data_IF_954760083639
#
_entry.id   IF_954760083639
#
_cell.length_a   1.000
_cell.length_b   1.000
_cell.length_c   1.000
_cell.angle_alpha   90.00
_cell.angle_beta   90.00
_cell.angle_gamma   90.00
#
_symmetry.space_group_name_H-M   'P 1'
#
loop_
_entity.id
_entity.type
_entity.pdbx_description
1 polymer ?
#
# COMPACT_ATOMS: atom_id res chain seq x y z
N UNK A 1 -13.91 60.84 -38.83
CA UNK A 1 -14.61 59.84 -38.35
C UNK A 1 -13.88 58.97 -37.85
N UNK A 2 -14.33 58.59 -36.72
CA UNK A 2 -13.53 57.52 -35.84
C UNK A 2 -13.28 55.85 -35.70
N UNK A 3 -12.18 55.39 -35.55
CA UNK A 3 -11.63 54.05 -35.33
C UNK A 3 -12.66 52.53 -35.35
N UNK A 4 -12.62 51.57 -35.61
CA UNK A 4 -12.82 50.28 -34.89
C UNK A 4 -11.97 49.21 -34.88
N UNK A 5 -11.27 49.08 -33.85
CA UNK A 5 -10.39 48.23 -33.75
C UNK A 5 -10.52 46.97 -33.93
N UNK A 6 -10.36 45.32 -34.01
CA UNK A 6 -10.20 44.46 -33.96
C UNK A 6 -10.11 43.89 -32.74
N UNK A 7 -10.48 43.95 -31.54
CA UNK A 7 -10.56 42.98 -30.61
C UNK A 7 -10.70 40.69 -30.71
N UNK A 8 -9.77 40.38 -30.88
CA UNK A 8 -10.24 39.14 -31.25
C UNK A 8 -9.98 38.73 -29.58
N UNK A 9 -11.47 38.25 -28.72
CA UNK A 9 -11.19 37.68 -27.86
C UNK A 9 -10.75 36.38 -27.68
N UNK A 10 -9.24 35.58 -27.81
CA UNK A 10 -9.12 34.37 -27.42
C UNK A 10 -10.09 33.96 -26.45
N UNK A 11 -10.99 33.23 -25.87
CA UNK A 11 -11.46 32.48 -24.88
C UNK A 11 -10.62 31.51 -24.87
N UNK A 12 -9.63 31.66 -23.93
CA UNK A 12 -8.89 30.63 -22.99
C UNK A 12 -9.28 30.06 -21.93
N UNK A 13 -10.11 28.61 -22.59
CA UNK A 13 -10.34 27.54 -21.27
C UNK A 13 -9.23 27.43 -20.71
N UNK A 14 -9.29 27.55 -19.29
CA UNK A 14 -8.27 26.94 -18.63
C UNK A 14 -8.88 25.74 -18.43
N UNK A 15 -8.59 24.76 -18.70
CA UNK A 15 -8.87 23.65 -18.07
C UNK A 15 -8.13 23.16 -17.16
N UNK A 16 -8.73 23.23 -15.73
CA UNK A 16 -7.90 23.05 -14.50
C UNK A 16 -7.84 21.35 -14.76
N UNK A 17 -6.32 21.72 -14.90
CA UNK A 17 -5.65 19.78 -14.65
C UNK A 17 -5.56 20.13 -13.26
N UNK A 18 -6.61 18.97 -12.73
CA UNK A 18 -6.91 17.83 -11.66
C UNK A 18 -5.25 17.46 -12.22
N UNK A 19 -4.04 17.46 -11.49
CA UNK A 19 -3.48 16.29 -11.34
C UNK A 19 -3.57 15.92 -10.02
N UNK A 20 -3.80 14.42 -10.88
CA UNK A 20 -4.39 13.59 -10.20
C UNK A 20 -3.22 12.72 -9.44
N UNK A 21 -3.11 12.81 -8.01
CA UNK A 21 -2.19 12.50 -7.38
C UNK A 21 -2.05 10.56 -8.40
N UNK A 22 -1.04 10.56 -8.75
CA UNK A 22 -0.23 9.19 -9.17
C UNK A 22 -0.56 7.99 -8.49
N UNK A 23 -1.24 7.56 -9.63
CA UNK A 23 -1.13 6.13 -8.56
C UNK A 23 -0.13 5.33 -8.14
N UNK A 24 -0.48 4.85 -6.97
CA UNK A 24 0.83 3.49 -6.54
C UNK A 24 1.30 2.56 -7.52
N UNK A 25 2.13 2.44 -7.81
CA UNK A 25 2.38 1.22 -8.57
C UNK A 25 2.21 -0.23 -7.95
N UNK A 26 2.43 -1.41 -8.20
CA UNK A 26 1.69 -2.79 -7.96
C UNK A 26 2.45 -2.80 -7.14
N UNK A 27 3.88 -3.26 -7.92
CA UNK A 27 5.30 -3.77 -7.21
C UNK A 27 5.48 -2.81 -5.76
N UNK A 28 5.11 -1.77 -5.39
CA UNK A 28 5.31 -1.00 -4.30
C UNK A 28 4.27 -1.33 -3.04
N UNK A 29 4.73 -2.20 -2.41
CA UNK A 29 4.07 -2.54 -1.01
C UNK A 29 4.06 -2.30 0.01
N UNK A 30 3.40 -2.41 0.67
CA UNK A 30 3.51 -1.89 2.53
C UNK A 30 4.25 -3.05 3.50
N UNK A 31 5.31 -2.70 3.85
CA UNK A 31 6.19 -3.69 4.47
C UNK A 31 5.78 -4.16 5.65
N UNK A 32 4.50 -4.09 6.07
CA UNK A 32 3.66 -4.52 6.91
C UNK A 32 2.83 -5.84 6.44
N UNK A 33 2.80 -5.49 5.21
CA UNK A 33 2.03 -6.64 4.56
C UNK A 33 2.97 -7.94 4.13
N UNK A 34 4.15 -7.89 4.12
CA UNK A 34 5.00 -9.08 4.08
C UNK A 34 5.72 -9.10 5.37
N UNK A 35 5.89 -8.65 6.25
CA UNK A 35 6.43 -9.06 7.52
C UNK A 35 5.85 -7.55 8.53
N UNK A 36 4.77 -7.88 9.12
CA UNK A 36 4.40 -6.76 10.30
C UNK A 36 4.82 -6.69 11.74
N UNK A 37 5.96 -7.92 12.01
CA UNK A 37 7.05 -7.22 13.25
C UNK A 37 7.96 -6.64 12.93
N UNK A 38 8.44 -5.72 11.95
CA UNK A 38 9.02 -4.79 11.50
C UNK A 38 8.41 -3.50 12.12
N UNK A 39 9.06 -2.91 13.20
CA UNK A 39 8.16 -1.81 13.57
C UNK A 39 8.25 -1.00 12.65
N UNK A 40 7.44 0.23 12.94
CA UNK A 40 7.65 1.62 11.96
C UNK A 40 7.40 2.87 12.72
N UNK A 41 8.24 3.67 12.39
CA UNK A 41 7.97 4.56 13.50
C UNK A 41 8.42 6.16 12.27
N UNK A 42 7.36 6.37 10.87
CA UNK A 42 7.72 6.71 9.85
C UNK A 42 7.59 8.32 10.09
N UNK A 43 9.23 8.97 10.35
CA UNK A 43 9.48 10.45 10.91
C UNK A 43 9.05 11.58 9.72
N UNK A 44 9.05 11.12 8.61
CA UNK A 44 8.03 12.47 7.99
C UNK A 44 6.56 12.42 7.69
N UNK A 45 6.21 11.36 7.91
CA UNK A 45 4.84 11.78 8.33
C UNK A 45 4.09 12.85 9.57
N UNK A 46 5.63 13.44 10.41
CA UNK A 46 5.17 13.98 11.40
C UNK A 46 5.83 15.08 11.92
N UNK A 47 6.19 15.67 12.69
CA UNK A 47 6.57 16.98 13.14
C UNK A 47 8.35 17.06 13.65
N UNK A 48 8.20 15.55 13.70
CA UNK A 48 9.77 15.50 14.30
C UNK A 48 10.65 14.60 13.94
N UNK A 49 10.96 15.56 12.83
CA UNK A 49 11.73 15.46 11.90
C UNK A 49 12.95 16.83 11.68
N UNK A 50 13.85 16.83 10.56
CA UNK A 50 14.71 18.03 10.98
C UNK A 50 14.36 19.27 9.97
N UNK A 51 13.28 19.19 9.42
CA UNK A 51 12.08 19.95 8.96
C UNK A 51 11.56 20.73 9.81
N UNK A 52 11.11 20.29 11.17
CA UNK A 52 10.18 20.55 12.04
C UNK A 52 8.35 20.56 11.34
N UNK A 53 8.35 19.56 10.51
CA UNK A 53 6.68 19.64 9.85
C UNK A 53 6.87 17.98 8.99
N UNK A 54 5.81 17.51 8.90
CA UNK A 54 5.48 16.53 8.24
C UNK A 54 5.38 16.55 6.38
N UNK A 55 6.22 15.68 6.02
CA UNK A 55 6.68 16.51 4.35
C UNK A 55 5.36 16.03 3.51
N UNK A 56 6.06 16.94 2.25
CA UNK A 56 4.27 16.20 0.96
C UNK A 56 4.83 15.02 0.98
N UNK A 57 3.31 14.33 0.58
CA UNK A 57 3.51 13.18 0.20
C UNK A 57 2.98 12.34 1.49
N UNK A 58 3.57 12.25 2.53
CA UNK A 58 3.26 11.47 3.53
C UNK A 58 1.80 11.61 4.54
N UNK A 59 1.27 11.10 3.72
CA UNK A 59 -0.65 11.22 3.93
C UNK A 59 -0.66 10.14 5.14
N UNK A 60 0.39 9.37 5.48
CA UNK A 60 0.17 7.93 6.54
C UNK A 60 1.71 7.65 6.68
N UNK A 61 1.60 7.16 8.16
CA UNK A 61 3.13 6.78 9.00
C UNK A 61 3.17 5.35 8.29
N UNK A 62 3.53 4.98 6.83
CA UNK A 62 3.87 3.57 6.06
C UNK A 62 4.82 3.52 5.81
N UNK A 63 5.25 2.39 5.50
CA UNK A 63 6.83 2.28 5.13
C UNK A 63 6.32 1.36 3.88
N UNK A 64 6.26 1.85 2.07
CA UNK A 64 6.41 1.28 1.48
C UNK A 64 7.40 1.07 0.85
N UNK A 65 7.84 -0.35 0.06
CA UNK A 65 9.56 -0.74 -0.31
C UNK A 65 8.61 -1.47 -1.83
N UNK A 66 10.14 -1.51 -2.87
CA UNK A 66 9.29 -2.11 -4.24
C UNK A 66 9.72 -3.59 -3.48
N UNK A 67 8.84 -4.53 -4.21
CA UNK A 67 8.29 -5.92 -3.80
C UNK A 67 9.32 -6.59 -3.04
N UNK A 68 10.39 -6.92 -4.06
CA UNK A 68 11.76 -7.90 -3.39
C UNK A 68 12.58 -6.88 -2.62
N UNK A 69 12.65 -5.75 -2.40
CA UNK A 69 13.43 -5.25 -1.21
C UNK A 69 12.52 -5.04 0.07
N UNK A 70 11.13 -4.95 0.09
CA UNK A 70 10.50 -5.62 1.03
C UNK A 70 10.96 -7.20 1.49
N UNK A 71 10.83 -8.13 0.72
CA UNK A 71 10.71 -9.54 0.85
C UNK A 71 12.51 -9.68 1.24
N UNK A 72 13.63 -8.81 1.00
CA UNK A 72 15.12 -8.85 1.46
C UNK A 72 15.12 -8.82 2.82
N UNK A 73 14.11 -7.16 3.28
CA UNK A 73 14.20 -6.87 4.26
C UNK A 73 13.46 -7.55 5.37
N UNK A 74 12.10 -8.52 5.02
CA UNK A 74 11.86 -9.54 5.65
C UNK A 74 13.04 -10.94 6.10
N UNK A 75 13.75 -11.03 5.39
CA UNK A 75 14.68 -12.03 5.42
C UNK A 75 16.20 -11.20 6.73
N UNK A 76 16.07 -9.95 6.57
CA UNK A 76 16.94 -9.71 7.58
C UNK A 76 16.34 -9.47 8.88
N UNK A 77 15.25 -9.35 8.97
CA UNK A 77 14.25 -9.65 10.22
C UNK A 77 14.16 -10.46 10.93
N UNK A 78 13.94 -11.85 9.86
CA UNK A 78 14.01 -13.27 10.61
C UNK A 78 15.08 -13.37 10.94
N UNK A 79 16.15 -13.49 10.39
CA UNK A 79 17.99 -13.49 10.97
C UNK A 79 18.11 -12.67 12.20
N UNK A 80 17.79 -11.47 12.28
CA UNK A 80 17.56 -10.77 13.41
C UNK A 80 16.96 -11.14 14.51
N UNK A 81 15.67 -11.76 14.48
CA UNK A 81 14.84 -12.21 15.46
C UNK A 81 15.32 -13.76 15.87
N UNK A 82 16.14 -14.52 15.28
CA UNK A 82 16.94 -15.53 15.30
C UNK A 82 17.80 -15.26 16.54
N UNK A 83 18.39 -13.54 16.91
CA UNK A 83 19.65 -13.10 17.63
C UNK A 83 18.91 -12.75 18.93
N UNK A 84 17.37 -12.22 18.57
CA UNK A 84 16.81 -11.69 19.56
C UNK A 84 16.41 -10.01 19.39
N UNK A 85 16.88 -9.77 18.11
CA UNK A 85 16.95 -8.49 17.57
C UNK A 85 15.80 -8.07 16.53
N UNK A 86 15.25 -6.75 16.63
CA UNK A 86 14.04 -6.63 15.78
C UNK A 86 14.84 -5.00 14.89
N UNK A 87 14.21 -5.28 13.59
CA UNK A 87 14.06 -3.67 12.53
C UNK A 87 12.80 -2.99 13.32
N UNK A 88 13.81 -1.65 13.28
CA UNK A 88 12.70 -0.45 13.35
C UNK A 88 12.80 0.16 11.99
N UNK A 89 11.74 0.71 11.33
CA UNK A 89 12.14 1.91 10.40
C UNK A 89 11.60 3.16 10.34
N UNK A 90 12.55 3.79 10.00
CA UNK A 90 12.31 5.57 9.98
C UNK A 90 11.98 6.18 8.59
N UNK A 91 11.96 5.67 7.50
CA UNK A 91 11.78 5.89 6.30
C UNK A 91 12.16 4.74 5.05
N UNK A 92 11.07 4.64 3.92
CA UNK A 92 11.02 3.55 3.08
C UNK A 92 10.90 4.51 1.40
N UNK A 93 9.99 4.45 1.07
CA UNK A 93 9.67 5.14 -0.53
C UNK A 93 9.07 6.08 0.01
N UNK A 94 9.59 7.64 -0.43
CA UNK A 94 10.41 8.98 -0.06
C UNK A 94 9.60 9.27 -1.65
N UNK A 95 8.11 10.11 -1.35
CA UNK A 95 7.75 10.24 -3.03
C UNK A 95 8.81 11.70 -3.64
N UNK A 96 8.70 11.61 -4.61
CA UNK A 96 9.63 13.06 -5.29
C UNK A 96 9.40 14.02 -4.63
N UNK A 97 7.95 14.97 -4.70
CA UNK A 97 7.46 15.88 -3.70
C UNK A 97 8.29 15.90 -2.04
N UNK A 98 7.92 15.28 -1.34
CA UNK A 98 8.94 15.56 -0.16
C UNK A 98 10.27 15.70 -0.25
N UNK A 99 11.22 15.14 -1.03
CA UNK A 99 12.62 15.50 -1.69
C UNK A 99 12.67 17.23 -1.94
N UNK A 100 11.31 17.55 -2.81
CA UNK A 100 11.38 18.96 -3.26
C UNK A 100 11.28 20.14 -1.66
N UNK A 101 10.47 19.11 -0.86
CA UNK A 101 10.28 19.79 0.30
C UNK A 101 11.36 19.74 1.34
N UNK A 102 11.84 19.31 1.84
CA UNK A 102 13.56 18.98 1.84
C UNK A 102 14.61 20.17 1.13
N UNK A 103 14.29 20.36 0.23
CA UNK A 103 15.08 21.80 -0.42
C UNK A 103 14.31 22.40 -0.30
N UNK A 104 13.35 23.10 -0.51
CA UNK A 104 12.71 23.92 0.06
C UNK A 104 12.82 24.40 1.26
N UNK A 105 12.89 23.46 2.34
CA UNK A 105 13.15 23.65 3.78
C UNK A 105 14.81 24.28 3.69
N UNK A 106 15.46 23.74 2.75
CA UNK A 106 17.22 24.27 3.25
C UNK A 106 17.32 25.27 2.96
N UNK A 107 16.50 26.13 1.81
CA UNK A 107 16.60 27.13 1.25
C UNK A 107 16.04 28.46 1.91
N UNK A 108 14.52 28.47 2.75
CA UNK A 108 13.85 28.69 3.36
C UNK A 108 14.50 29.44 4.68
N UNK A 109 14.10 30.82 5.21
CA UNK A 109 13.91 31.32 6.37
C UNK A 109 14.13 30.18 7.99
N UNK A 110 14.56 30.53 8.75
CA UNK A 110 14.02 29.58 10.12
C UNK A 110 14.78 28.24 10.45
N UNK A 111 15.04 28.08 11.66
CA UNK A 111 15.65 26.76 12.10
C UNK A 111 14.98 26.11 13.18
N UNK A 112 13.89 25.26 12.75
CA UNK A 112 12.68 25.02 13.80
C UNK A 112 13.32 23.88 14.73
N UNK A 113 14.08 22.80 13.86
CA UNK A 113 14.79 22.20 15.18
C UNK A 113 16.26 21.82 14.97
N UNK A 114 16.80 22.71 14.49
CA UNK A 114 18.40 22.71 14.57
C UNK A 114 19.36 22.47 15.41
N UNK A 115 18.65 22.50 16.97
CA UNK A 115 19.53 21.88 18.25
C UNK A 115 19.40 20.66 18.26
N UNK A 116 18.66 19.82 17.81
CA UNK A 116 18.81 18.66 17.97
C UNK A 116 19.10 18.17 16.64
N UNK A 117 18.81 18.42 15.46
CA UNK A 117 19.05 17.42 14.02
C UNK A 117 20.48 18.06 13.26
N UNK A 118 20.64 19.24 13.31
CA UNK A 118 22.06 19.51 12.87
C UNK A 118 22.75 20.75 13.67
N UNK A 119 23.33 20.54 14.39
CA UNK A 119 23.32 21.87 15.39
C UNK A 119 24.72 22.84 15.42
N UNK A 120 25.55 21.43 14.83
CA UNK A 120 26.86 21.94 13.99
C UNK A 120 26.84 22.69 12.47
N UNK A 121 25.65 22.50 11.39
CA UNK A 121 26.00 22.33 10.39
C UNK A 121 24.68 23.76 10.01
N UNK A 122 25.13 24.30 8.46
CA UNK A 122 24.42 25.04 8.35
C UNK A 122 23.21 24.40 7.27
N UNK A 123 21.91 24.68 7.26
CA UNK A 123 20.81 24.07 6.47
C UNK A 123 21.45 23.98 5.19
N UNK A 124 21.96 25.50 4.30
CA UNK A 124 22.39 25.83 3.12
C UNK A 124 23.44 24.91 2.83
N UNK A 125 24.37 24.20 3.86
CA UNK A 125 25.40 22.99 3.37
C UNK A 125 24.79 21.74 3.41
N UNK A 126 23.31 21.51 3.30
CA UNK A 126 23.21 20.30 2.91
C UNK A 126 23.62 19.54 1.84
N UNK A 127 23.12 20.05 0.82
CA UNK A 127 23.61 19.77 -0.87
C UNK A 127 24.81 19.44 -0.56
N UNK A 128 25.85 20.41 -0.41
CA UNK A 128 26.82 20.51 -0.55
C UNK A 128 27.93 19.04 0.41
N UNK A 129 27.00 18.64 1.10
CA UNK A 129 27.38 17.93 2.58
C UNK A 129 27.01 16.46 2.22
N UNK A 130 26.00 16.55 1.25
CA UNK A 130 25.61 14.80 1.10
C UNK A 130 24.50 14.57 1.65
N UNK A 131 23.90 15.31 3.08
CA UNK A 131 22.60 15.58 3.58
C UNK A 131 21.09 15.40 2.65
N UNK A 132 21.19 16.13 1.94
CA UNK A 132 19.85 16.00 0.85
C UNK A 132 20.27 15.87 -0.34
N UNK A 133 19.94 15.03 -1.11
CA UNK A 133 20.52 14.49 -2.63
C UNK A 133 18.86 15.23 -3.41
N UNK A 134 19.88 15.50 -4.40
CA UNK A 134 18.74 15.81 -5.66
C UNK A 134 17.74 14.78 -6.10
N UNK A 135 18.19 13.55 -5.92
CA UNK A 135 17.73 12.56 -6.64
C UNK A 135 17.58 11.71 -5.54
N UNK A 136 16.42 11.26 -4.90
CA UNK A 136 17.33 10.17 -3.60
C UNK A 136 16.51 8.80 -4.14
N UNK A 137 17.51 7.83 -3.62
CA UNK A 137 17.33 6.42 -3.96
C UNK A 137 15.66 6.18 -3.24
N UNK A 138 16.05 6.76 -2.10
CA UNK A 138 13.78 6.25 -1.44
C UNK A 138 13.00 6.83 -2.46
N UNK A 139 13.32 7.53 -3.79
CA UNK A 139 11.81 8.04 -4.34
C UNK A 139 11.73 6.60 -5.71
N UNK A 140 12.80 5.80 -5.96
CA UNK A 140 12.41 4.39 -6.22
C UNK A 140 12.43 3.41 -5.74
N UNK A 141 11.98 3.45 -4.32
CA UNK A 141 11.43 1.99 -3.56
C UNK A 141 12.40 0.96 -3.37
N UNK A 142 13.81 1.43 -3.54
CA UNK A 142 14.68 0.50 -3.38
C UNK A 142 15.11 0.78 -1.58
N UNK A 143 15.17 1.80 -1.13
CA UNK A 143 16.36 2.88 0.00
C UNK A 143 14.99 2.39 1.43
N UNK A 144 16.07 1.96 2.27
CA UNK A 144 15.07 2.16 3.48
C UNK A 144 16.22 2.96 4.67
N UNK A 145 15.61 3.84 5.78
CA UNK A 145 16.21 4.32 6.90
C UNK A 145 15.97 3.36 7.92
N UNK A 146 16.74 2.76 8.39
CA UNK A 146 16.62 1.95 9.85
C UNK A 146 17.57 2.19 11.08
N UNK A 147 16.73 0.86 12.21
CA UNK A 147 17.30 0.70 13.34
C UNK A 147 17.47 -0.49 13.69
N UNK A 148 18.19 -0.91 14.74
CA UNK A 148 17.97 -2.01 15.38
C UNK A 148 16.68 -1.75 16.59
N UNK A 149 16.15 -2.77 16.90
CA UNK A 149 15.30 -3.28 18.67
C UNK A 149 16.08 -3.95 19.07
N UNK A 150 15.91 -4.41 20.64
CA UNK A 150 16.07 -5.50 21.52
C UNK A 150 16.67 -5.45 22.41
N UNK A 151 17.56 -6.34 23.00
CA UNK A 151 18.40 -6.23 24.22
C UNK A 151 19.11 -4.72 24.43
N UNK A 152 18.92 -4.14 25.13
CA UNK A 152 19.67 -2.58 25.45
C UNK A 152 19.20 -1.62 24.85
N UNK A 153 17.89 -1.93 24.41
CA UNK A 153 16.81 -0.27 23.65
C UNK A 153 16.49 -0.35 25.02
N UNK A 154 16.23 1.41 25.28
CA UNK A 154 15.69 2.05 25.95
C UNK A 154 14.12 2.00 25.34
N UNK A 155 13.12 1.97 26.27
CA UNK A 155 11.55 2.26 26.10
C UNK A 155 11.48 3.49 24.81
N UNK A 156 10.42 3.37 23.94
CA UNK A 156 10.00 4.56 22.60
C UNK A 156 9.44 5.67 24.09
N UNK A 157 9.36 7.08 24.11
CA UNK A 157 9.24 7.77 24.47
C UNK A 157 7.52 8.11 23.91
N UNK A 158 6.85 7.97 24.57
CA UNK A 158 5.51 8.82 24.53
C UNK A 158 5.12 10.22 24.35
N UNK A 159 4.43 10.27 23.07
CA UNK A 159 4.02 11.90 22.97
C UNK A 159 5.38 12.84 21.87
N UNK A 160 4.34 13.65 20.96
CA UNK A 160 5.38 14.69 20.59
C UNK A 160 4.85 16.32 20.68
N UNK A 161 5.53 17.18 20.61
CA UNK A 161 6.54 17.68 21.66
C UNK A 161 6.02 19.22 22.31
N UNK A 162 6.40 19.78 23.50
CA UNK A 162 7.07 20.59 24.03
C UNK A 162 8.44 20.18 24.61
N UNK A 163 8.58 18.91 24.61
CA UNK A 163 10.35 18.73 24.94
C UNK A 163 11.26 19.42 24.48
N UNK A 164 12.40 19.93 25.27
CA UNK A 164 13.65 20.54 25.08
C UNK A 164 14.33 19.86 23.97
N UNK A 165 14.62 20.35 22.73
CA UNK A 165 15.99 19.98 21.66
C UNK A 165 16.87 19.76 22.38
N UNK A 166 17.15 18.05 21.82
CA UNK A 166 18.73 17.75 22.74
C UNK A 166 19.50 17.27 21.11
N UNK A 167 20.56 17.74 21.49
CA UNK A 167 21.76 17.36 20.32
C UNK A 167 21.09 15.42 19.91
N UNK A 168 21.39 15.79 18.51
CA UNK A 168 21.08 14.46 17.72
C UNK A 168 22.83 13.46 18.36
N UNK A 169 23.92 14.07 18.70
CA UNK A 169 25.16 13.50 19.55
C UNK A 169 24.89 13.49 20.72
N UNK A 170 24.52 13.54 21.66
CA UNK A 170 24.37 13.53 22.90
C UNK A 170 24.63 12.01 23.29
N UNK A 171 24.78 12.06 24.46
CA UNK A 171 24.78 10.48 25.20
C UNK A 171 22.93 9.57 24.60
N UNK A 172 23.27 8.36 24.61
CA UNK A 172 22.01 7.59 24.04
C UNK A 172 21.17 7.51 25.40
N UNK A 173 21.33 7.72 26.79
CA UNK A 173 20.27 8.19 27.42
C UNK A 173 19.42 9.11 27.56
N UNK A 174 20.47 10.07 27.09
CA UNK A 174 19.81 11.72 26.79
C UNK A 174 19.18 12.06 25.36
N UNK A 175 19.20 11.20 24.69
CA UNK A 175 18.67 11.27 23.53
C UNK A 175 17.31 11.03 23.53
N UNK A 176 16.27 11.63 22.48
CA UNK A 176 14.90 10.97 22.03
C UNK A 176 15.23 10.10 22.05
N UNK A 177 14.27 9.21 22.60
CA UNK A 177 14.22 7.73 23.00
C UNK A 177 13.40 6.99 22.05
N UNK A 178 13.99 6.56 20.50
CA UNK A 178 13.07 6.24 19.53
C UNK A 178 12.71 4.62 19.68
N UNK A 179 13.15 3.98 20.74
CA UNK A 179 12.93 2.58 20.91
C UNK A 179 14.14 1.55 20.17
N UNK A 180 15.13 2.44 19.57
CA UNK A 180 16.08 1.69 19.04
C UNK A 180 17.37 1.37 20.06
N UNK A 181 18.65 0.51 19.23
CA UNK A 181 19.53 0.20 20.32
C UNK A 181 20.68 1.65 20.14
N UNK A 182 21.51 1.83 20.86
CA UNK A 182 22.27 3.02 21.04
C UNK A 182 23.34 3.09 19.48
N UNK A 183 23.46 3.71 18.79
CA UNK A 183 23.72 3.83 17.17
C UNK A 183 25.00 5.17 17.38
N UNK A 184 25.16 5.31 18.60
CA UNK A 184 25.94 6.78 18.69
C UNK A 184 25.56 7.50 17.67
N UNK A 185 24.72 7.91 17.73
CA UNK A 185 24.02 9.32 17.38
C UNK A 185 22.49 8.59 16.64
N UNK A 186 21.36 9.98 16.90
CA UNK A 186 19.72 9.60 16.63
C UNK A 186 19.71 9.76 14.67
N UNK A 187 19.06 9.24 14.45
CA UNK A 187 18.45 8.92 13.25
C UNK A 187 18.17 10.54 12.63
N UNK A 188 18.61 10.97 11.23
CA UNK A 188 18.96 12.19 10.59
C UNK A 188 19.45 13.09 11.27
N UNK A 189 20.84 12.32 11.95
CA UNK A 189 21.89 13.50 12.66
C UNK A 189 22.72 13.98 11.59
N UNK A 190 22.74 15.26 11.60
CA UNK A 190 23.77 16.01 10.36
C UNK A 190 24.80 16.20 10.64
N UNK A 191 25.63 14.93 11.18
CA UNK A 191 27.06 15.02 11.96
C UNK A 191 27.79 14.20 11.64
N UNK A 192 28.75 14.38 11.30
CA UNK A 192 30.01 13.24 10.86
C UNK A 192 30.13 12.31 12.26
N UNK A 193 29.21 12.03 13.40
CA UNK A 193 28.95 10.64 14.48
C UNK A 193 27.98 9.94 13.60
N UNK A 194 27.35 10.43 12.57
CA UNK A 194 26.40 9.62 12.20
C UNK A 194 27.37 8.69 10.92
N UNK A 195 28.27 9.23 10.60
CA UNK A 195 28.77 8.51 9.24
C UNK A 195 29.19 6.49 10.17
N UNK A 196 28.97 6.02 8.86
CA UNK A 196 29.36 4.31 9.47
C UNK A 196 30.24 4.20 10.80
N UNK A 197 31.44 4.90 9.88
CA UNK A 197 32.63 4.09 10.39
C UNK A 197 32.91 5.07 11.22
N UNK A 198 32.22 5.74 12.25
CA UNK A 198 33.04 6.99 12.94
C UNK A 198 33.68 6.15 13.97
N UNK A 199 35.00 6.87 14.40
CA UNK A 199 35.78 5.82 15.47
C UNK A 199 35.76 6.63 17.37
N UNK A 200 34.91 7.95 17.01
CA UNK A 200 34.34 8.75 18.12
C UNK A 200 33.58 7.88 18.54
N UNK A 201 32.77 6.65 18.36
CA UNK A 201 31.51 6.27 18.94
C UNK A 201 31.85 5.49 19.52
N UNK A 202 31.26 4.81 20.78
CA UNK A 202 31.49 3.91 21.85
C UNK A 202 31.28 2.51 21.34
N UNK A 203 31.60 1.80 22.18
CA UNK A 203 32.21 0.35 21.26
C UNK A 203 30.73 -0.29 21.45
N UNK A 204 29.42 0.01 22.05
CA UNK A 204 28.29 -0.79 21.78
C UNK A 204 27.76 -0.18 20.96
N UNK A 205 27.92 1.07 20.41
CA UNK A 205 27.38 1.62 19.41
C UNK A 205 28.32 1.42 17.44
N UNK A 206 29.11 0.59 17.68
CA UNK A 206 30.47 0.12 16.75
C UNK A 206 29.86 -0.73 16.61
N UNK A 207 29.22 -2.14 17.94
CA UNK A 207 28.43 -3.53 17.50
C UNK A 207 27.63 -3.48 17.23
N UNK A 208 26.36 -2.75 17.02
CA UNK A 208 25.29 -2.62 17.20
C UNK A 208 25.16 -2.36 15.38
N UNK A 209 26.15 -0.85 14.89
CA UNK A 209 25.85 -0.55 13.40
C UNK A 209 26.44 -1.56 12.41
N UNK A 210 27.68 -2.52 13.24
CA UNK A 210 28.17 -3.84 12.46
C UNK A 210 27.54 -4.70 12.43
N UNK A 211 26.36 -4.95 13.57
CA UNK A 211 25.27 -5.93 13.21
C UNK A 211 24.27 -5.51 12.29
N UNK A 212 24.01 -4.39 12.22
CA UNK A 212 23.02 -4.20 11.59
C UNK A 212 23.56 -4.09 9.69
N UNK A 213 25.13 -3.21 9.79
CA UNK A 213 25.29 -3.32 8.64
C UNK A 213 25.12 -4.68 8.20
N UNK A 214 26.16 -6.07 8.92
CA UNK A 214 26.57 -7.29 8.10
C UNK A 214 24.89 -7.86 8.03
N UNK A 215 23.93 -7.63 8.44
CA UNK A 215 22.70 -8.41 8.15
C UNK A 215 21.87 -7.93 6.93
N UNK A 216 21.82 -6.56 6.73
CA UNK A 216 21.55 -5.70 5.79
C UNK A 216 22.80 -6.36 4.13
N UNK A 217 23.73 -6.41 4.65
CA UNK A 217 24.77 -6.52 3.17
C UNK A 217 24.81 -8.05 3.22
N UNK A 218 24.30 -9.16 3.92
CA UNK A 218 23.98 -10.40 3.73
C UNK A 218 23.08 -10.48 2.84
N UNK A 219 21.66 -9.70 2.69
CA UNK A 219 20.49 -9.87 1.93
C UNK A 219 20.19 -8.83 0.78
N UNK A 220 21.69 -8.33 0.55
CA UNK A 220 21.90 -7.73 -0.96
C UNK A 220 21.61 -6.07 -0.42
N UNK A 221 21.79 -5.59 0.69
CA UNK A 221 21.65 -4.10 0.84
C UNK A 221 23.17 -3.51 0.78
N UNK A 222 22.69 -2.06 0.35
CA UNK A 222 24.15 -1.63 0.54
C UNK A 222 24.07 -0.26 1.11
N UNK A 223 24.90 -0.14 2.60
CA UNK A 223 24.75 1.31 2.83
C UNK A 223 25.69 2.03 2.70
N UNK A 224 24.65 3.40 3.12
CA UNK A 224 25.63 4.86 2.41
C UNK A 224 26.41 5.07 3.83
N UNK A 225 27.67 5.59 3.25
CA UNK A 225 28.61 5.53 4.86
C UNK A 225 28.71 6.71 5.59
N UNK A 226 27.96 7.84 4.86
CA UNK A 226 27.71 8.80 5.62
C UNK A 226 26.37 9.10 7.27
N UNK A 227 25.77 7.62 6.45
CA UNK A 227 24.66 7.74 7.12
C UNK A 227 24.26 6.10 7.59
N UNK A 228 24.38 6.28 8.90
CA UNK A 228 24.46 4.65 9.54
C UNK A 228 23.20 3.44 9.00
N UNK A 229 22.51 4.29 9.47
CA UNK A 229 20.41 3.62 9.17
C UNK A 229 20.61 3.57 7.77
N UNK A 230 21.07 4.09 6.57
CA UNK A 230 20.63 3.92 5.35
C UNK A 230 21.07 3.35 4.55
N UNK A 231 20.08 2.42 3.61
CA UNK A 231 20.60 0.99 3.23
C UNK A 231 19.75 0.88 1.67
N UNK A 232 20.57 0.66 0.77
CA UNK A 232 19.70 0.50 -0.73
C UNK A 232 19.90 -0.88 -1.23
N UNK A 233 18.64 -1.45 -1.73
CA UNK A 233 18.55 -2.09 -2.15
C UNK A 233 19.03 -2.79 -3.73
N UNK A 234 19.86 -3.78 -3.88
CA UNK A 234 20.93 -3.84 -5.07
C UNK A 234 19.84 -4.79 -6.10
N UNK A 235 18.05 -4.36 -6.45
CA UNK A 235 17.49 -5.46 -7.26
C UNK A 235 18.36 -5.85 -8.66
N UNK A 236 18.18 -6.52 -9.61
CA UNK A 236 18.54 -7.06 -10.69
C UNK A 236 16.86 -7.02 -11.44
N UNK A 237 16.59 -5.94 -12.31
CA UNK A 237 17.36 -4.83 -12.69
C UNK A 237 17.56 -3.96 -11.54
N UNK A 238 17.98 -3.08 -11.49
CA UNK A 238 18.17 -2.36 -10.13
C UNK A 238 17.10 -0.99 -10.88
N UNK A 239 15.62 -0.57 -9.96
CA UNK A 239 14.81 0.68 -10.32
C UNK A 239 15.76 1.87 -10.40
N UNK A 240 15.14 2.57 -11.53
CA UNK A 240 15.54 3.62 -11.95
C UNK A 240 14.88 5.22 -11.95
N UNK A 241 13.44 4.70 -11.22
CA UNK A 241 12.17 5.07 -12.41
C UNK A 241 12.10 5.97 -10.54
N UNK A 242 11.87 7.43 -10.92
CA UNK A 242 11.75 8.62 -9.65
C UNK A 242 10.21 8.78 -9.46
N UNK A 243 9.54 8.01 -8.69
CA UNK A 243 8.34 8.06 -8.39
C UNK A 243 7.43 8.98 -7.65
N UNK A 244 6.36 9.44 -7.80
CA UNK A 244 5.94 11.01 -6.56
C UNK A 244 4.33 10.19 -6.60
N UNK A 245 3.94 9.30 -6.29
CA UNK A 245 2.59 8.69 -5.34
C UNK A 245 2.21 9.20 -4.04
N UNK A 246 1.35 9.69 -3.18
CA UNK A 246 1.64 10.05 -1.93
C UNK A 246 1.67 8.29 -1.12
N UNK A 247 2.09 8.53 -0.13
CA UNK A 247 2.10 7.14 1.02
C UNK A 247 0.57 7.16 2.02
N UNK A 248 -0.33 6.42 1.17
CA UNK A 248 -1.65 6.69 1.75
C UNK A 248 -1.61 5.46 3.24
N UNK A 249 -2.70 5.22 4.29
CA UNK A 249 -2.69 4.06 4.87
C UNK A 249 -3.21 2.86 4.35
N UNK A 250 -2.66 1.65 4.84
CA UNK A 250 -3.39 0.69 4.12
C UNK A 250 -4.97 0.64 4.12
N UNK A 251 -5.66 0.50 2.83
CA UNK A 251 -6.90 0.02 2.65
C UNK A 251 -8.43 -0.23 3.65
N UNK A 252 -7.90 -0.99 4.33
CA UNK A 252 -8.04 -1.81 5.54
C UNK A 252 -8.25 -0.66 6.69
N UNK A 253 -7.04 -0.08 7.40
CA UNK A 253 -7.33 0.88 8.08
C UNK A 253 -8.54 2.01 8.14
N UNK A 254 -8.20 2.58 6.67
CA UNK A 254 -9.70 3.89 6.56
C UNK A 254 -10.66 3.30 5.76
N UNK A 255 -11.30 1.83 5.65
CA UNK A 255 -12.57 1.10 5.59
C UNK A 255 -13.12 0.98 6.31
N UNK A 256 -14.42 1.87 6.18
CA UNK A 256 -15.29 1.44 7.37
C UNK A 256 -16.23 0.50 7.42
N UNK A 257 -16.36 -0.34 5.43
CA UNK A 257 -17.51 -1.37 5.57
C UNK A 257 -16.56 -2.91 4.54
N UNK A 258 -16.53 -4.02 5.34
CA UNK A 258 -16.20 -5.29 5.08
C UNK A 258 -17.49 -5.99 4.80
N UNK A 259 -16.80 -6.58 3.91
CA UNK A 259 -17.34 -7.86 3.15
C UNK A 259 -16.29 -9.34 3.44
N UNK A 260 -16.59 -10.50 4.55
CA UNK A 260 -15.87 -11.11 4.84
C UNK A 260 -16.54 -12.22 4.62
N UNK A 261 -15.56 -13.02 3.04
CA UNK A 261 -15.63 -14.13 2.48
C UNK A 261 -14.89 -15.03 3.07
N UNK A 262 -15.11 -16.65 3.44
CA UNK A 262 -14.19 -17.56 3.95
C UNK A 262 -14.83 -19.35 3.27
N UNK A 263 -13.96 -19.42 3.00
CA UNK A 263 -14.05 -21.34 2.71
C UNK A 263 -13.44 -22.12 3.35
N UNK A 264 -13.35 -23.78 3.78
CA UNK A 264 -13.43 -24.29 4.64
C UNK A 264 -11.61 -24.77 3.95
N UNK A 265 -11.26 -24.55 2.57
CA UNK A 265 -10.28 -24.84 2.43
C UNK A 265 -10.03 -24.10 1.17
N UNK A 266 -8.53 -24.35 0.49
CA UNK A 266 -8.51 -23.39 -1.04
C UNK A 266 -9.26 -24.35 -2.04
N UNK A 267 -9.90 -25.47 -2.05
CA UNK A 267 -10.27 -26.12 -3.02
C UNK A 267 -12.31 -26.01 -2.59
N UNK A 268 -12.76 -25.68 -2.01
CA UNK A 268 -14.31 -26.26 -1.26
C UNK A 268 -14.82 -24.85 -2.45
N UNK A 269 -15.81 -25.00 -2.95
CA UNK A 269 -16.90 -24.24 -3.73
C UNK A 269 -17.76 -23.47 -2.68
N UNK A 270 -18.13 -23.99 -2.20
CA UNK A 270 -18.67 -23.22 -0.52
C UNK A 270 -18.32 -22.25 0.13
N UNK A 271 -18.91 -21.11 0.45
CA UNK A 271 -18.41 -20.25 1.75
C UNK A 271 -19.44 -19.08 2.35
N UNK A 272 -18.82 -18.51 3.11
CA UNK A 272 -19.71 -17.85 3.83
C UNK A 272 -19.63 -16.76 3.66
N UNK A 273 -20.31 -15.72 3.77
CA UNK A 273 -19.96 -14.04 3.72
C UNK A 273 -20.89 -13.56 4.62
N UNK A 274 -19.99 -12.46 5.84
CA UNK A 274 -20.19 -12.15 6.79
C UNK A 274 -20.23 -10.35 6.60
N UNK A 275 -21.05 -9.95 6.77
CA UNK A 275 -20.53 -8.21 6.85
C UNK A 275 -20.12 -7.50 7.90
N UNK A 276 -19.13 -6.32 8.14
CA UNK A 276 -19.00 -5.49 9.08
C UNK A 276 -18.65 -4.50 8.67
N UNK A 277 -19.14 -3.35 9.64
CA UNK A 277 -19.06 -2.11 10.15
C UNK A 277 -18.07 -1.44 11.00
N UNK A 278 -17.39 -0.75 10.59
CA UNK A 278 -16.41 0.36 11.74
C UNK A 278 -16.79 0.88 12.52
N UNK A 279 -16.86 0.20 14.07
CA UNK A 279 -17.25 0.96 14.93
C UNK A 279 -16.09 1.76 16.18
N UNK A 280 -15.62 2.84 15.61
CA UNK A 280 -14.11 3.38 16.13
C UNK A 280 -13.26 2.35 15.49
N UNK A 281 -12.44 1.68 15.95
CA UNK A 281 -10.69 1.39 16.23
C UNK A 281 -11.78 -0.48 15.45
N UNK A 282 -12.19 -0.61 15.93
CA UNK A 282 -12.53 -2.22 15.50
C UNK A 282 -14.38 -2.48 14.75
N UNK A 283 -14.24 -3.14 14.31
CA UNK A 283 -15.47 -4.15 13.17
C UNK A 283 -16.25 -4.85 13.69
N UNK A 284 -17.34 -4.63 13.34
CA UNK A 284 -18.92 -5.53 14.22
C UNK A 284 -19.66 -5.61 13.37
N UNK A 285 -19.72 -7.44 13.18
CA UNK A 285 -20.86 -8.01 12.89
C UNK A 285 -22.10 -7.12 12.78
N UNK A 286 -22.30 -6.65 10.73
CA UNK A 286 -23.55 -5.88 10.24
C UNK A 286 -24.71 -7.08 9.77
N UNK A 287 -25.77 -7.34 10.21
CA UNK A 287 -27.10 -8.65 9.78
C UNK A 287 -26.20 -9.89 9.64
N UNK A 288 -26.98 -10.82 9.54
CA UNK A 288 -26.93 -12.15 9.57
C UNK A 288 -25.82 -12.56 8.51
N UNK A 289 -25.26 -13.83 8.43
CA UNK A 289 -23.78 -14.37 7.72
C UNK A 289 -24.96 -14.83 6.41
N UNK A 290 -24.09 -14.98 5.36
CA UNK A 290 -24.92 -15.74 4.20
C UNK A 290 -24.23 -16.66 3.26
N UNK A 291 -24.60 -17.37 2.32
CA UNK A 291 -24.19 -18.23 2.07
C UNK A 291 -23.59 -17.90 0.94
N UNK A 292 -22.55 -18.39 -0.16
CA UNK A 292 -21.99 -18.03 -1.40
C UNK A 292 -21.50 -19.08 -1.76
N UNK A 293 -21.35 -19.07 -3.34
CA UNK A 293 -20.31 -19.76 -4.01
C UNK A 293 -19.47 -19.26 -4.22
N UNK A 294 -18.20 -19.68 -4.73
CA UNK A 294 -16.79 -19.80 -5.14
C UNK A 294 -16.70 -20.20 -6.40
N UNK A 295 -15.67 -20.15 -7.33
CA UNK A 295 -14.97 -20.70 -8.68
C UNK A 295 -15.06 -21.90 -8.15
N UNK A 296 -15.78 -22.45 -9.32
CA UNK A 296 -15.79 -24.33 -9.17
C UNK A 296 -14.48 -24.80 -8.82
N UNK A 297 -13.46 -24.45 -8.75
CA UNK A 297 -11.98 -25.19 -8.38
C UNK A 297 -11.71 -24.72 -7.30
N UNK A 298 -12.16 -23.74 -6.35
CA UNK A 298 -12.18 -23.28 -4.78
C UNK A 298 -11.29 -21.52 -4.98
N UNK A 299 -10.72 -21.34 -4.57
CA UNK A 299 -9.37 -19.79 -4.23
C UNK A 299 -8.50 -20.15 -4.22
N UNK A 300 -7.97 -19.05 -4.93
CA UNK A 300 -6.91 -19.16 -5.21
C UNK A 300 -6.07 -17.53 -5.17
N UNK A 301 -5.08 -17.21 -4.43
CA UNK A 301 -4.09 -15.69 -4.20
C UNK A 301 -4.29 -15.05 -5.63
N UNK A 302 -4.97 -14.05 -5.21
CA UNK A 302 -5.69 -13.25 -6.33
C UNK A 302 -4.76 -11.83 -6.02
N UNK A 303 -4.63 -10.55 -7.11
CA UNK A 303 -4.10 -9.39 -7.31
C UNK A 303 -4.79 -8.85 -6.65
N UNK A 304 -4.38 -8.23 -5.63
CA UNK A 304 -5.54 -6.95 -4.79
C UNK A 304 -4.55 -6.10 -4.24
N UNK A 305 -5.30 -5.40 -3.22
CA UNK A 305 -4.72 -4.68 -2.05
C UNK A 305 -3.58 -5.44 -1.28
N UNK A 306 -3.53 -6.63 -1.58
CA UNK A 306 -2.54 -7.72 -0.66
C UNK A 306 -1.37 -8.50 -1.39
N UNK A 307 -0.13 -8.48 -1.42
CA UNK A 307 0.97 -8.78 -2.35
C UNK A 307 1.11 -10.75 -1.43
N UNK A 308 0.80 -11.56 -2.09
CA UNK A 308 0.56 -12.55 -1.89
C UNK A 308 1.10 -13.94 -2.69
N UNK A 309 2.07 -13.57 -3.62
CA UNK A 309 2.70 -13.85 -5.03
C UNK A 309 3.48 -15.05 -4.14
N UNK A 310 4.35 -14.90 -3.00
CA UNK A 310 5.26 -16.09 -2.40
C UNK A 310 4.38 -16.66 -0.86
N UNK A 311 3.48 -16.58 -0.76
CA UNK A 311 2.53 -17.37 0.19
C UNK A 311 1.91 -18.99 -0.59
N UNK A 312 2.19 -19.68 0.56
CA UNK A 312 1.95 -21.50 0.00
C UNK A 312 0.43 -21.63 0.11
N UNK A 313 0.25 -21.91 -1.41
CA UNK A 313 -1.22 -21.70 -1.80
C UNK A 313 -1.57 -21.76 -3.20
N UNK A 314 -2.68 -22.01 -3.93
CA UNK A 314 -2.61 -21.24 -5.09
C UNK A 314 -2.99 -20.48 -5.73
N UNK A 315 -2.11 -19.89 -6.87
CA UNK A 315 -2.44 -18.78 -7.26
C UNK A 315 -2.75 -18.28 -8.84
N UNK A 316 -3.54 -17.41 -8.50
CA UNK A 316 -5.00 -17.15 -9.17
C UNK A 316 -4.55 -16.93 -11.12
N UNK A 317 -5.11 -17.19 -11.82
CA UNK A 317 -4.83 -17.88 -13.72
C UNK A 317 -5.80 -17.35 -14.03
N UNK A 318 -5.80 -16.94 -15.53
CA UNK A 318 -6.82 -16.82 -16.15
C UNK A 318 -6.93 -18.65 -16.60
N UNK A 319 -8.93 -18.23 -16.24
CA UNK A 319 -9.30 -20.30 -16.96
C UNK A 319 -8.99 -20.84 -15.60
N UNK A 320 -8.18 -20.51 -14.64
CA UNK A 320 -8.19 -21.50 -13.55
C UNK A 320 -9.26 -22.16 -12.87
N UNK A 321 -10.89 -21.34 -12.89
CA UNK A 321 -11.53 -22.14 -12.37
C UNK A 321 -11.92 -21.42 -11.00
N UNK A 322 -11.14 -20.43 -10.04
CA UNK A 322 -11.22 -20.20 -9.02
C UNK A 322 -11.23 -18.75 -9.04
N UNK A 323 -12.19 -18.76 -7.41
CA UNK A 323 -12.33 -17.21 -6.74
C UNK A 323 -10.65 -16.95 -6.61
N UNK A 324 -10.42 -15.21 -6.74
CA UNK A 324 -9.14 -14.70 -5.92
C UNK A 324 -9.21 -14.54 -4.36
N UNK A 325 -8.78 -14.82 -3.84
CA UNK A 325 -8.57 -14.64 -2.90
C UNK A 325 -7.31 -13.91 -1.90
N UNK A 326 -7.61 -12.65 -1.27
CA UNK A 326 -6.93 -11.53 -0.69
C UNK A 326 -8.02 -10.65 -0.25
N UNK A 327 -7.07 -8.92 -0.41
CA UNK A 327 -8.29 -8.03 -0.05
C UNK A 327 -8.13 -7.24 -1.27
N UNK A 328 -9.86 -6.81 -1.37
CA UNK A 328 -9.77 -6.36 -2.75
C UNK A 328 -10.95 -5.05 -2.30
N UNK A 329 -10.68 -3.90 -3.44
CA UNK A 329 -12.03 -3.22 -3.48
C UNK A 329 -13.60 -3.74 -4.13
N UNK A 330 -14.22 -3.04 -3.84
CA UNK A 330 -15.89 -3.08 -4.85
C UNK A 330 -15.66 -1.63 -5.40
N UNK A 331 -15.47 -2.15 -6.54
CA UNK A 331 -15.74 -1.05 -7.86
C UNK A 331 -17.66 -1.18 -8.07
N UNK A 332 -17.82 -0.92 -9.67
CA UNK A 332 -18.85 -0.42 -9.98
C UNK A 332 -19.70 -1.34 -10.01
N UNK A 333 -20.94 -1.35 -9.77
CA UNK A 333 -22.10 -2.23 -9.43
C UNK A 333 -22.81 -1.83 -10.80
N UNK A 334 -23.24 -3.24 -11.00
CA UNK A 334 -23.80 -2.90 -12.59
C UNK A 334 -25.05 -3.76 -12.58
N UNK A 335 -25.98 -3.79 -13.97
CA UNK A 335 -27.15 -4.88 -13.87
C UNK A 335 -27.90 -4.35 -14.66
N UNK A 336 -29.17 -5.08 -15.03
CA UNK A 336 -30.08 -4.46 -15.90
C UNK A 336 -31.26 -3.64 -16.09
N UNK A 337 -31.18 -2.70 -15.18
CA UNK A 337 -32.02 -1.55 -15.20
C UNK A 337 -31.26 -0.38 -15.49
N UNK A 338 -32.17 0.52 -15.82
CA UNK A 338 -31.57 1.47 -16.16
C UNK A 338 -30.95 2.27 -15.31
N UNK A 339 -31.30 2.62 -13.88
CA UNK A 339 -30.98 2.91 -12.57
C UNK A 339 -31.16 1.71 -11.31
N UNK A 340 -30.32 1.59 -10.39
CA UNK A 340 -30.13 0.75 -9.48
C UNK A 340 -30.20 1.33 -8.06
N UNK A 341 -31.47 1.00 -6.99
CA UNK A 341 -31.16 1.27 -5.61
C UNK A 341 -29.53 0.93 -4.78
N UNK A 342 -28.37 1.72 -4.94
CA UNK A 342 -27.35 1.74 -4.79
C UNK A 342 -26.42 2.81 -4.12
N UNK A 343 -25.61 3.15 -3.73
CA UNK A 343 -24.85 4.24 -3.25
C UNK A 343 -23.29 4.00 -3.95
N UNK A 344 -22.98 2.94 -4.78
CA UNK A 344 -22.17 2.51 -5.37
C UNK A 344 -22.38 3.19 -6.64
N UNK A 345 -21.17 3.69 -7.43
CA UNK A 345 -21.19 3.98 -9.31
C UNK A 345 -21.89 2.91 -9.81
N UNK A 346 -22.76 3.17 -10.94
CA UNK A 346 -23.85 2.11 -11.34
C UNK A 346 -23.80 2.02 -12.93
N UNK A 347 -23.32 0.93 -13.30
CA UNK A 347 -23.35 0.49 -15.10
C UNK A 347 -24.74 0.16 -15.62
N UNK A 348 -25.67 0.89 -16.40
CA UNK A 348 -26.13 -0.25 -16.68
C UNK A 348 -25.83 -1.18 -18.31
N UNK A 349 -26.26 -2.21 -17.92
CA UNK A 349 -25.96 -3.52 -18.94
C UNK A 349 -26.84 -2.89 -19.87
N UNK A 350 -25.96 -2.46 -21.17
CA UNK A 350 -26.57 -2.52 -22.43
C UNK A 350 -26.65 -3.69 -22.89
N UNK A 351 -27.13 -4.42 -24.28
CA UNK A 351 -26.58 -5.77 -25.12
C UNK A 351 -25.42 -5.79 -25.88
N UNK A 352 -24.69 -4.68 -26.02
CA UNK A 352 -23.57 -4.81 -26.11
C UNK A 352 -21.74 -4.37 -25.11
N UNK A 353 -22.40 -4.17 -23.76
CA UNK A 353 -21.42 -4.55 -22.69
C UNK A 353 -20.74 -5.53 -22.77
N UNK A 354 -19.89 -5.55 -22.46
CA UNK A 354 -18.56 -6.78 -22.72
C UNK A 354 -17.77 -6.66 -21.22
N UNK A 355 -17.55 -7.77 -20.92
CA UNK A 355 -16.10 -7.47 -19.82
C UNK A 355 -14.94 -8.44 -20.99
N UNK A 356 -13.54 -7.45 -21.19
CA UNK A 356 -12.83 -8.18 -21.97
C UNK A 356 -11.80 -8.98 -21.61
N UNK A 357 -11.65 -10.32 -21.69
CA UNK A 357 -10.87 -11.84 -20.72
C UNK A 357 -9.96 -11.54 -22.04
N UNK A 358 -9.80 -11.06 -22.77
CA UNK A 358 -8.29 -10.95 -23.68
C UNK A 358 -7.33 -10.81 -23.11
N UNK A 359 -6.43 -11.24 -22.64
CA UNK A 359 -5.06 -10.51 -21.67
C UNK A 359 -3.78 -9.71 -23.37
N UNK A 360 -4.34 -9.65 -24.70
CA UNK A 360 -3.92 -9.02 -25.18
C UNK A 360 -4.60 -7.68 -25.41
N UNK A 361 -5.53 -6.97 -24.81
CA UNK A 361 -6.11 -6.31 -25.30
C UNK A 361 -5.79 -5.44 -24.24
N UNK A 362 -5.75 -3.90 -24.81
CA UNK A 362 -5.67 -2.40 -24.05
C UNK A 362 -6.57 -2.67 -22.68
N UNK A 363 -7.88 -3.19 -23.27
CA UNK A 363 -8.92 -3.51 -21.96
C UNK A 363 -8.88 -4.67 -21.62
N UNK A 364 -8.21 -5.32 -20.83
CA UNK A 364 -7.88 -6.29 -20.57
C UNK A 364 -8.50 -6.57 -18.95
N UNK A 365 -9.27 -7.04 -18.41
CA UNK A 365 -10.58 -6.89 -17.29
C UNK A 365 -10.98 -5.09 -17.11
N UNK A 366 -11.90 -4.96 -18.11
CA UNK A 366 -12.13 -3.94 -18.17
C UNK A 366 -13.69 -4.11 -18.66
N UNK A 367 -14.80 -3.47 -17.98
CA UNK A 367 -16.26 -3.23 -18.19
C UNK A 367 -16.61 -2.36 -19.73
N UNK A 368 -16.95 -2.55 -20.78
CA UNK A 368 -16.82 -2.21 -22.14
C UNK A 368 -17.68 -2.19 -22.70
N UNK A 369 -18.55 -0.92 -23.15
CA UNK A 369 -19.51 -0.97 -24.52
C UNK A 369 -18.78 -0.88 -25.50
N UNK A 370 -19.19 -2.34 -26.28
CA UNK A 370 -18.44 -2.28 -27.80
C UNK A 370 -18.84 -2.03 -28.71
N UNK A 371 -20.36 -1.27 -28.22
CA UNK A 371 -20.39 -0.14 -29.59
C UNK A 371 -19.90 1.95 -29.08
N UNK A 372 -19.09 1.76 -28.45
CA UNK A 372 -18.27 2.82 -28.61
C UNK A 372 -16.98 2.45 -28.48
N UNK A 373 -16.63 1.79 -28.54
CA UNK A 373 -15.26 1.33 -28.69
C UNK A 373 -14.79 0.62 -30.00
N UNK A 374 -13.28 1.11 -30.24
CA UNK A 374 -13.05 0.04 -31.66
C UNK A 374 -12.35 -1.32 -30.85
N UNK A 375 -12.69 -2.46 -31.35
CA UNK A 375 -12.45 -3.74 -30.96
C UNK A 375 -11.05 -3.62 -31.14
N UNK A 376 -10.34 -3.92 -29.84
CA UNK A 376 -9.32 -4.90 -30.25
C UNK A 376 -8.86 -6.47 -29.23
N UNK A 377 -10.27 -6.70 -28.82
CA UNK A 377 -10.09 -8.32 -28.25
C UNK A 377 -10.81 -9.24 -28.80
N UNK A 378 -10.10 -10.50 -28.61
CA UNK A 378 -10.81 -11.81 -29.59
C UNK A 378 -11.95 -12.79 -28.63
N UNK A 379 -12.20 -12.67 -27.47
CA UNK A 379 -12.45 -12.95 -26.06
C UNK A 379 -13.16 -11.67 -24.85
N UNK A 380 -14.55 -12.33 -24.54
CA UNK A 380 -14.92 -11.30 -23.83
C UNK A 380 -16.38 -12.27 -23.22
N UNK A 381 -16.57 -12.25 -21.68
CA UNK A 381 -17.35 -12.25 -21.21
C UNK A 381 -19.04 -11.33 -21.71
N UNK A 382 -20.02 -11.73 -22.44
CA UNK A 382 -21.23 -10.89 -22.57
C UNK A 382 -21.93 -10.34 -20.83
N UNK A 383 -21.83 -9.43 -20.94
CA UNK A 383 -22.63 -8.88 -19.57
C UNK A 383 -24.05 -9.18 -20.13
N UNK A 384 -24.95 -8.72 -20.46
CA UNK A 384 -26.20 -9.16 -20.44
C UNK A 384 -26.60 -10.43 -20.48
N UNK A 385 -26.82 -11.52 -19.85
CA UNK A 385 -26.85 -12.45 -20.07
C UNK A 385 -28.47 -13.29 -20.32
N UNK A 386 -28.47 -14.45 -20.74
CA UNK A 386 -30.12 -14.99 -20.95
C UNK A 386 -30.29 -15.79 -19.48
N UNK A 387 -29.00 -16.13 -18.98
CA UNK A 387 -29.22 -16.89 -17.59
C UNK A 387 -29.71 -15.83 -16.11
N UNK A 388 -29.83 -14.75 -16.77
CA UNK A 388 -29.71 -13.47 -15.56
C UNK A 388 -29.02 -13.49 -14.31
N UNK A 389 -27.94 -14.24 -14.38
CA UNK A 389 -26.41 -14.31 -13.35
C UNK A 389 -26.38 -13.25 -12.74
N UNK A 390 -26.13 -12.07 -14.31
CA UNK A 390 -25.74 -11.14 -14.17
C UNK A 390 -26.20 -9.71 -14.10
N UNK A 391 -27.92 -9.94 -13.52
CA UNK A 391 -29.09 -8.94 -13.54
C UNK A 391 -28.79 -8.00 -12.56
N UNK A 392 -27.49 -8.57 -11.25
CA UNK A 392 -27.26 -7.99 -10.74
C UNK A 392 -25.78 -8.22 -10.33
N UNK A 393 -24.98 -7.23 -10.23
CA UNK A 393 -23.46 -7.85 -10.02
C UNK A 393 -22.53 -6.52 -9.47
N UNK A 394 -21.56 -6.94 -8.88
CA UNK A 394 -20.87 -5.85 -8.58
C UNK A 394 -18.99 -6.51 -8.75
N UNK A 395 -18.28 -5.39 -9.56
CA UNK A 395 -16.75 -5.23 -10.40
C UNK A 395 -16.23 -5.88 -8.95
N UNK A 396 -14.88 -6.74 -8.89
CA UNK A 396 -14.08 -7.19 -7.49
C UNK A 396 -13.08 -6.81 -8.28
N UNK A 397 -11.90 -5.46 -8.05
CA UNK A 397 -10.86 -5.18 -8.16
C UNK A 397 -9.86 -5.74 -7.97
N UNK A 398 -9.93 -7.06 -8.75
CA UNK A 398 -9.39 -8.37 -8.35
C UNK A 398 -8.22 -7.54 -9.96
N UNK A 399 -7.14 -7.52 -9.81
CA UNK A 399 -6.14 -7.81 -11.34
C UNK A 399 -6.47 -6.18 -11.55
N UNK A 400 -6.23 -5.22 -10.91
CA UNK A 400 -6.33 -3.71 -11.01
C UNK A 400 -5.37 -2.68 -10.42
N UNK A 401 -4.13 -2.71 -11.29
CA UNK A 401 -4.06 -2.52 -12.91
C UNK A 401 -4.00 -4.10 -13.71
N UNK A 402 -4.32 -3.78 -14.70
CA UNK A 402 -4.31 -5.42 -15.14
C UNK A 402 -3.06 -6.03 -15.83
N UNK A 403 -2.71 -6.90 -15.34
CA UNK A 403 -2.19 -7.71 -15.62
C UNK A 403 -2.38 -8.64 -16.61
N UNK A 404 -1.73 -9.45 -17.98
CA UNK A 404 -2.29 -10.37 -18.91
C UNK A 404 -1.85 -11.64 -17.68
N UNK A 405 -3.03 -12.67 -18.01
CA UNK A 405 -3.35 -13.71 -17.18
C UNK A 405 -3.35 -13.82 -16.08
N UNK A 406 -3.44 -13.01 -15.32
CA UNK A 406 -3.99 -13.12 -14.06
C UNK A 406 -5.04 -13.09 -13.10
N UNK A 407 -5.73 -13.09 -14.17
CA UNK A 407 -7.66 -13.46 -14.40
C UNK A 407 -8.27 -12.38 -14.13
N UNK A 408 -9.19 -12.49 -14.89
CA UNK A 408 -10.10 -10.77 -15.37
C UNK A 408 -11.66 -11.84 -14.61
N UNK A 409 -12.24 -10.41 -15.08
CA UNK A 409 -13.66 -10.86 -14.98
C UNK A 409 -14.21 -11.07 -14.36
N UNK A 410 -13.69 -10.71 -12.80
CA UNK A 410 -14.50 -11.08 -11.21
C UNK A 410 -15.33 -10.40 -10.58
N UNK A 411 -16.63 -11.21 -10.34
CA UNK A 411 -17.50 -10.49 -9.46
C UNK A 411 -18.21 -10.89 -8.81
N UNK A 412 -18.53 -10.24 -7.73
CA UNK A 412 -20.06 -10.46 -7.28
C UNK A 412 -21.55 -10.90 -7.91
N UNK A 413 -21.83 -11.91 -8.31
CA UNK A 413 -22.80 -11.70 -8.59
C UNK A 413 -24.05 -12.63 -8.45
N UNK A 414 -25.40 -12.93 -8.79
CA UNK A 414 -26.06 -14.12 -8.69
C UNK A 414 -26.06 -15.22 -8.99
N UNK A 415 -25.74 -16.26 -8.40
CA UNK A 415 -25.75 -17.79 -8.47
C UNK A 415 -26.61 -18.66 -9.42
N UNK A 416 -26.31 -19.47 -9.98
CA UNK A 416 -26.99 -20.48 -10.63
C UNK A 416 -27.90 -21.30 -9.67
N UNK A 417 -27.10 -21.52 -8.55
CA UNK A 417 -27.71 -22.94 -7.42
C UNK A 417 -26.56 -22.83 -6.29
N UNK A 418 -27.21 -23.16 -5.16
CA UNK A 418 -26.49 -22.79 -4.18
C UNK A 418 -25.04 -23.63 -4.08
N UNK A 419 -24.99 -24.46 -4.83
CA UNK A 419 -23.92 -26.02 -5.21
C UNK A 419 -23.30 -26.01 -6.03
N UNK A 420 -23.58 -25.19 -7.34
CA UNK A 420 -22.97 -25.04 -8.64
C UNK A 420 -21.54 -23.99 -8.43
N UNK A 421 -20.72 -23.79 -8.46
CA UNK A 421 -19.50 -23.48 -8.24
C UNK A 421 -19.02 -22.51 -9.68
N UNK A 422 -18.74 -20.93 -9.59
CA UNK A 422 -18.54 -20.28 -10.66
C UNK A 422 -17.25 -20.34 -11.53
N UNK A 423 -17.21 -20.09 -12.61
CA UNK A 423 -15.77 -19.97 -13.43
C UNK A 423 -14.79 -18.91 -12.90
N UNK A 424 -14.85 -18.25 -11.82
CA UNK A 424 -14.17 -17.64 -10.96
C UNK A 424 -14.62 -16.41 -9.89
N UNK A 425 -15.64 -15.92 -10.20
CA UNK A 425 -16.10 -15.41 -9.26
C UNK A 425 -17.28 -15.87 -8.06
N UNK A 426 -17.62 -15.06 -7.03
CA UNK A 426 -18.08 -15.61 -6.08
C UNK A 426 -20.02 -15.15 -6.20
N UNK A 427 -20.68 -15.91 -5.95
CA UNK A 427 -22.03 -16.04 -6.02
C UNK A 427 -22.94 -15.97 -5.40
N UNK A 428 -23.68 -15.71 -5.37
CA UNK A 428 -25.01 -15.31 -3.90
C UNK A 428 -26.23 -15.41 -4.53
N UNK A 429 -27.08 -16.02 -3.48
CA UNK A 429 -28.74 -16.20 -3.68
C UNK A 429 -28.50 -14.27 -4.10
N UNK A 430 -30.31 -13.75 -5.07
CA UNK A 430 -30.70 -12.82 -5.32
C UNK A 430 -31.02 -11.37 -4.17
N UNK A 431 -31.50 -12.13 -3.06
CA UNK A 431 -31.68 -11.20 -2.05
C UNK A 431 -30.58 -10.77 -1.09
N UNK A 432 -29.27 -11.77 -1.14
CA UNK A 432 -28.24 -11.30 -0.56
C UNK A 432 -27.45 -10.62 -1.30
N UNK A 433 -27.46 -10.41 -2.68
CA UNK A 433 -26.76 -9.28 -3.61
C UNK A 433 -27.36 -7.63 -3.52
N UNK A 434 -28.82 -7.93 -3.61
CA UNK A 434 -29.71 -6.67 -3.52
C UNK A 434 -29.41 -6.38 -1.86
N UNK A 435 -29.18 -6.81 -0.80
CA UNK A 435 -28.83 -5.99 0.77
C UNK A 435 -27.18 -5.87 0.45
N UNK A 436 -26.19 -6.17 -0.23
CA UNK A 436 -24.99 -5.77 -0.27
C UNK A 436 -25.04 -4.17 -1.55
N UNK A 437 -26.11 -4.11 -2.54
CA UNK A 437 -26.28 -3.15 -3.32
C UNK A 437 -26.79 -1.84 -2.23
N UNK A 438 -27.90 -2.02 -1.25
CA UNK A 438 -28.42 -1.37 -0.60
C UNK A 438 -27.60 -0.28 0.83
N UNK A 439 -26.56 -1.44 0.86
CA UNK A 439 -25.99 -1.11 2.26
C UNK A 439 -24.63 -0.68 2.04
N UNK A 440 -23.90 -0.93 0.90
CA UNK A 440 -22.54 -0.83 0.03
C UNK A 440 -22.34 0.99 -0.16
N UNK A 441 -21.22 1.80 0.54
CA UNK A 441 -21.42 3.17 0.20
C UNK A 441 -19.85 3.38 -0.22
N UNK A 442 -19.90 3.89 -1.08
CA UNK A 442 -17.91 3.89 -1.68
C UNK A 442 -17.49 4.91 -0.89
N UNK A 443 -17.92 5.71 -0.17
CA UNK A 443 -17.59 6.88 0.86
C UNK A 443 -16.85 6.31 2.03
N UNK A 444 -17.49 4.93 2.20
CA UNK A 444 -16.49 4.06 3.17
C UNK A 444 -15.84 3.11 2.94
N UNK A 445 -15.75 3.53 1.69
CA UNK A 445 -14.23 2.52 1.47
C UNK A 445 -14.92 0.94 1.47
N UNK A 446 -15.47 0.60 0.90
CA UNK A 446 -15.69 -0.89 0.81
C UNK A 446 -14.85 -1.71 0.60
N UNK A 447 -14.24 -2.49 1.24
CA UNK A 447 -13.31 -4.19 0.71
C UNK A 447 -14.23 -5.28 1.21
N UNK A 448 -13.75 -6.32 0.39
CA UNK A 448 -14.23 -7.58 0.46
C UNK A 448 -12.33 -8.36 0.68
N UNK A 449 -12.87 -9.26 1.93
CA UNK A 449 -11.51 -9.59 2.58
C UNK A 449 -11.93 -11.25 2.26
N UNK A 450 -11.71 -11.66 0.82
CA UNK A 450 -11.45 -13.38 0.74
C UNK A 450 -10.45 -14.35 1.14
N UNK A 451 -10.47 -15.47 1.79
CA UNK A 451 -9.78 -16.33 2.33
C UNK A 451 -10.19 -17.13 2.44
N UNK A 452 -10.03 -18.45 2.61
CA UNK A 452 -9.67 -20.18 3.42
C UNK A 452 -9.73 -19.65 4.76
N UNK A 453 -10.37 -20.65 5.78
CA UNK A 453 -10.60 -20.10 6.99
C UNK A 453 -8.91 -19.81 8.10
N UNK A 454 -8.11 -21.22 7.33
CA UNK A 454 -6.72 -21.58 8.22
C UNK A 454 -5.77 -19.81 8.09
N UNK A 455 -5.76 -19.97 6.44
CA UNK A 455 -5.39 -18.47 6.34
C UNK A 455 -6.11 -17.09 7.13
N UNK A 456 -6.97 -17.01 7.08
CA UNK A 456 -7.62 -15.93 7.49
C UNK A 456 -7.31 -16.01 9.09
N UNK A 457 -6.99 -16.97 10.00
CA UNK A 457 -6.90 -16.95 11.14
C UNK A 457 -5.35 -16.67 11.14
N UNK A 458 -4.70 -16.88 10.37
CA UNK A 458 -2.78 -16.83 10.21
C UNK A 458 -2.98 -15.25 10.13
N UNK A 459 -3.22 -14.75 9.31
CA UNK A 459 -3.36 -13.31 8.61
C UNK A 459 -4.16 -12.67 9.51
N UNK A 460 -5.14 -12.87 10.41
CA UNK A 460 -6.12 -12.00 11.26
C UNK A 460 -4.96 -10.66 11.76
N UNK A 461 -4.04 -11.02 12.93
CA UNK A 461 -3.31 -10.07 13.65
C UNK A 461 -1.90 -9.34 12.43
N UNK A 462 -2.02 -9.69 11.44
CA UNK A 462 -0.70 -9.31 10.95
C UNK A 462 -1.75 -8.49 10.22
N UNK A 463 -2.79 -8.70 9.42
CA UNK A 463 -3.80 -7.87 8.78
C UNK A 463 -4.44 -6.47 9.18
N UNK A 464 -4.78 -6.67 10.21
CA UNK A 464 -6.33 -6.26 11.24
C UNK A 464 -7.00 -6.58 11.23
N UNK A 465 -7.49 -7.88 10.59
CA UNK A 465 -9.37 -8.28 10.47
C UNK A 465 -9.73 -8.80 11.62
N UNK A 466 -11.31 -8.60 11.20
CA UNK A 466 -11.50 -8.72 12.12
C UNK A 466 -12.12 -9.85 13.19
N UNK A 467 -12.77 -9.96 13.92
CA UNK A 467 -12.63 -11.55 14.78
C UNK A 467 -14.03 -11.83 14.16
N UNK A 468 -13.88 -12.85 13.54
CA UNK A 468 -14.94 -14.02 13.20
C UNK A 468 -15.63 -14.47 14.03
#
# INVERSE_FOLDING_TARGET
MPAFNKTIAALCLIAPCLAGAETRPEHMVYVRSIDPSIEQDIRYATAHNFTGHALDGYEAPECLLAEDAAKALARVQSTLRAQGYGLKVFDCYRPSRAVADMGRFATLPGDPTKAEFYPRVSKQDFWKLGYVARVSGHSKGSTVDLTLTGPGALPAAVGMPGAKQVDCTAPYGQRWQDGGLDMGSGFDCFDERAHTANSAINATAKANRLRLTAAMEKEGFVGYSKEWWHFSYNGNPALTEVMNFPITPLALESSQQLIVVTSKNWTDIQGTAQRYQRHGKTFEKTGEPFAVVLGKSGLAWGKGLTVVERRAGPVKREGDGKAPAGIFKLGTAFGYDNRADTRLPYLPLSPTVECVDDGKSERYNQLVDGATVSKDWNSSETMRRKDDMYRKGIFIEHNTPAAAGAGSCIFFHIWRAPDSGTLGCTAMEPANIQQLFAWLDPRQQPLLIQLPEAEYAQLRESWGLPQR
#
